data_IF_790053637240
#
_entry.id   IF_790053637240
#
_cell.length_a   1.000
_cell.length_b   1.000
_cell.length_c   1.000
_cell.angle_alpha   90.00
_cell.angle_beta   90.00
_cell.angle_gamma   90.00
#
_symmetry.space_group_name_H-M   'P 1'
#
loop_
_entity.id
_entity.type
_entity.pdbx_description
1 polymer ?
#
# COMPACT_ATOMS: atom_id res chain seq x y z
N UNK A 1 -13.16 27.69 -66.11
CA UNK A 1 -12.03 27.48 -65.12
C UNK A 1 -12.04 27.22 -63.87
N UNK A 2 -13.29 25.61 -64.03
CA UNK A 2 -13.88 25.82 -62.68
C UNK A 2 -14.00 24.17 -61.94
N UNK A 3 -13.92 23.38 -63.10
CA UNK A 3 -13.28 21.88 -63.06
C UNK A 3 -12.32 21.24 -62.28
N UNK A 4 -11.48 22.16 -62.63
CA UNK A 4 -9.65 22.01 -61.91
C UNK A 4 -9.41 22.85 -60.94
N UNK A 5 -10.19 23.39 -60.70
CA UNK A 5 -10.13 24.05 -58.72
C UNK A 5 -10.99 23.57 -57.86
N UNK A 6 -11.92 22.83 -58.52
CA UNK A 6 -13.14 22.00 -57.74
C UNK A 6 -12.15 20.31 -57.14
N UNK A 7 -11.74 20.12 -58.86
CA UNK A 7 -10.91 18.94 -58.08
C UNK A 7 -9.78 18.92 -57.20
N UNK A 8 -8.92 20.59 -57.33
CA UNK A 8 -7.66 20.36 -56.41
C UNK A 8 -8.25 20.45 -55.27
N UNK A 9 -9.64 21.35 -55.10
CA UNK A 9 -10.01 21.33 -53.75
C UNK A 9 -10.62 20.06 -52.96
N UNK A 10 -10.92 19.13 -54.01
CA UNK A 10 -11.64 18.04 -53.14
C UNK A 10 -10.72 17.25 -52.58
N UNK A 11 -9.84 17.41 -53.69
CA UNK A 11 -8.72 16.15 -53.29
C UNK A 11 -7.72 16.66 -51.79
N UNK A 12 -7.39 17.89 -51.50
CA UNK A 12 -7.06 18.64 -50.42
C UNK A 12 -7.72 18.49 -49.46
N UNK A 13 -9.21 18.47 -49.28
CA UNK A 13 -10.22 18.19 -48.01
C UNK A 13 -9.98 16.74 -47.47
N UNK A 14 -9.95 15.88 -48.70
CA UNK A 14 -9.67 14.29 -48.67
C UNK A 14 -8.26 13.77 -48.30
N UNK A 15 -7.54 14.77 -48.18
CA UNK A 15 -5.68 14.61 -47.26
C UNK A 15 -5.84 15.00 -46.01
N UNK A 16 -6.76 16.34 -45.98
CA UNK A 16 -6.45 16.58 -44.52
C UNK A 16 -7.39 15.60 -43.84
N UNK A 17 -8.68 15.12 -44.19
CA UNK A 17 -9.42 13.83 -43.62
C UNK A 17 -8.77 12.55 -43.11
N UNK A 18 -7.56 12.02 -44.07
CA UNK A 18 -6.96 11.09 -43.51
C UNK A 18 -6.10 11.08 -42.23
N UNK A 19 -5.83 12.30 -42.32
CA UNK A 19 -4.96 12.78 -41.44
C UNK A 19 -5.37 12.44 -39.62
N UNK A 20 -6.76 12.31 -39.53
CA UNK A 20 -7.25 12.54 -38.27
C UNK A 20 -7.84 10.47 -37.61
N UNK A 21 -7.34 9.65 -38.43
CA UNK A 21 -7.15 8.46 -38.57
C UNK A 21 -5.76 8.07 -38.11
N UNK A 22 -5.15 8.48 -37.91
CA UNK A 22 -3.19 7.87 -37.72
C UNK A 22 -3.36 8.34 -36.23
N UNK A 23 -3.67 6.88 -35.91
CA UNK A 23 -3.83 6.51 -34.51
C UNK A 23 -2.20 6.22 -34.21
N UNK A 24 -2.13 7.48 -33.65
CA UNK A 24 -0.28 6.93 -33.45
C UNK A 24 -0.03 5.85 -32.35
N UNK A 25 0.54 5.12 -32.74
CA UNK A 25 0.64 3.67 -32.67
C UNK A 25 0.79 3.89 -30.97
N UNK A 26 0.26 3.28 -30.31
CA UNK A 26 0.42 3.11 -29.37
C UNK A 26 1.43 2.22 -28.58
N UNK A 27 2.49 2.82 -28.18
CA UNK A 27 3.77 1.89 -28.14
C UNK A 27 3.18 0.11 -27.60
N UNK A 28 3.29 -0.68 -27.90
CA UNK A 28 2.81 -2.45 -27.66
C UNK A 28 2.67 -2.11 -26.41
N UNK A 29 1.64 -2.49 -25.27
CA UNK A 29 1.81 -2.64 -24.25
C UNK A 29 2.30 -4.19 -24.22
N UNK A 30 3.43 -3.77 -24.01
CA UNK A 30 4.75 -5.16 -23.91
C UNK A 30 5.00 -5.41 -22.50
N UNK A 31 5.74 -6.62 -22.18
CA UNK A 31 5.73 -7.01 -21.27
C UNK A 31 6.98 -5.97 -20.13
N UNK A 32 7.28 -4.99 -20.36
CA UNK A 32 7.83 -4.03 -19.82
C UNK A 32 7.49 -2.51 -19.25
N UNK A 33 5.99 -2.65 -19.95
CA UNK A 33 4.99 -1.03 -19.20
C UNK A 33 4.54 -2.00 -18.23
N UNK A 34 4.93 -0.60 -17.50
CA UNK A 34 5.05 -0.49 -15.93
C UNK A 34 6.11 -1.33 -14.93
N UNK A 35 6.81 -1.40 -16.04
CA UNK A 35 8.41 -2.26 -15.12
C UNK A 35 8.31 -1.14 -13.85
N UNK A 36 8.57 -0.09 -14.12
CA UNK A 36 9.62 1.01 -13.21
C UNK A 36 8.46 1.18 -12.02
N UNK A 37 6.94 0.64 -11.85
CA UNK A 37 6.52 1.00 -11.19
C UNK A 37 6.45 -0.44 -10.36
N UNK A 38 6.55 -1.56 -10.91
CA UNK A 38 6.83 -2.89 -10.68
C UNK A 38 7.81 -2.69 -9.58
N UNK A 39 9.42 -2.49 -10.24
CA UNK A 39 10.46 -2.11 -9.14
C UNK A 39 10.35 -0.98 -7.90
N UNK A 40 9.39 -0.25 -8.32
CA UNK A 40 9.52 0.69 -6.82
C UNK A 40 8.76 0.21 -6.07
N UNK A 41 7.73 -1.01 -6.26
CA UNK A 41 6.77 -1.75 -5.62
C UNK A 41 8.11 -2.80 -5.22
N UNK A 42 8.57 -3.44 -5.33
CA UNK A 42 9.29 -4.35 -5.06
C UNK A 42 10.18 -4.23 -4.11
N UNK A 43 11.05 -2.64 -4.09
CA UNK A 43 11.72 -1.66 -3.38
C UNK A 43 11.38 -1.47 -2.35
N UNK A 44 10.06 -1.35 -2.12
CA UNK A 44 9.61 -1.04 -0.67
C UNK A 44 9.11 -2.18 0.25
N UNK A 45 9.09 -3.17 -0.52
CA UNK A 45 8.54 -4.79 0.09
C UNK A 45 9.89 -5.29 1.42
N UNK A 46 9.96 -5.12 2.67
CA UNK A 46 10.83 -5.52 3.93
C UNK A 46 10.72 -6.67 4.04
N UNK A 47 12.12 -7.19 4.03
CA UNK A 47 12.19 -8.73 4.40
C UNK A 47 11.13 -9.09 5.64
N UNK A 48 10.45 -10.15 5.76
CA UNK A 48 9.57 -10.56 6.45
C UNK A 48 10.12 -11.58 7.60
N UNK A 49 11.60 -11.63 7.45
CA UNK A 49 12.32 -12.33 8.32
C UNK A 49 12.52 -11.42 9.63
N UNK A 50 12.39 -11.81 10.85
CA UNK A 50 12.67 -10.96 12.01
C UNK A 50 14.36 -10.51 12.17
N UNK A 51 14.73 -9.19 12.46
CA UNK A 51 15.64 -8.88 12.26
C UNK A 51 16.86 -9.16 13.73
N UNK A 52 15.95 -9.74 14.11
CA UNK A 52 16.28 -10.32 15.83
C UNK A 52 15.30 -10.95 16.55
N UNK A 53 15.94 -11.83 17.88
CA UNK A 53 14.32 -12.32 18.58
C UNK A 53 14.03 -11.63 19.66
N UNK A 54 14.77 -10.41 19.72
CA UNK A 54 14.43 -9.32 20.57
C UNK A 54 12.80 -8.64 19.85
N UNK A 55 12.07 -8.52 21.44
CA UNK A 55 10.91 -8.00 21.12
C UNK A 55 11.09 -6.84 20.46
N UNK A 56 9.79 -6.69 19.66
CA UNK A 56 9.30 -5.33 18.66
C UNK A 56 9.50 -4.10 19.82
N UNK A 57 10.59 -3.10 19.51
CA UNK A 57 10.24 -2.31 20.70
C UNK A 57 9.54 -0.75 20.49
N UNK A 58 9.14 -0.99 18.91
CA UNK A 58 8.05 0.24 18.02
C UNK A 58 7.00 0.41 19.32
N UNK A 59 5.93 1.61 18.68
CA UNK A 59 4.91 1.84 19.62
C UNK A 59 4.10 1.48 20.18
N UNK A 60 3.63 0.14 19.53
CA UNK A 60 3.00 -1.02 20.14
C UNK A 60 3.59 -2.08 20.83
N UNK A 61 4.74 -1.97 20.33
CA UNK A 61 6.13 -3.03 21.11
C UNK A 61 5.84 -2.98 23.10
N UNK A 62 5.71 -1.50 23.10
CA UNK A 62 5.35 -1.67 24.70
C UNK A 62 4.47 -1.79 25.10
N UNK A 63 3.34 -1.73 24.55
CA UNK A 63 1.85 -2.09 24.73
C UNK A 63 2.20 -3.42 24.81
N UNK A 64 2.57 -4.18 23.83
CA UNK A 64 2.73 -5.51 23.86
C UNK A 64 3.62 -6.47 24.98
N UNK A 65 4.37 -5.62 25.09
CA UNK A 65 5.58 -6.09 26.11
C UNK A 65 5.32 -6.06 27.46
N UNK A 66 4.27 -5.08 27.98
CA UNK A 66 3.48 -4.88 29.08
C UNK A 66 2.07 -5.88 29.09
N UNK A 67 1.50 -6.03 28.26
CA UNK A 67 0.63 -7.17 27.93
C UNK A 67 1.29 -8.60 28.59
N UNK A 68 2.54 -8.93 27.75
CA UNK A 68 2.73 -10.57 28.24
C UNK A 68 3.52 -10.77 29.27
N UNK A 69 3.70 -9.15 30.28
CA UNK A 69 4.27 -9.38 31.54
C UNK A 69 3.43 -9.44 32.20
N UNK A 70 1.90 -8.55 32.13
CA UNK A 70 1.05 -9.09 33.17
C UNK A 70 0.34 -10.58 33.21
N UNK A 71 -0.02 -10.86 32.06
CA UNK A 71 -0.17 -12.73 31.53
C UNK A 71 0.27 -12.92 32.38
N UNK A 72 2.31 -13.44 32.39
CA UNK A 72 3.04 -14.06 33.02
C UNK A 72 2.65 -13.86 34.53
N UNK A 73 2.13 -12.55 35.18
CA UNK A 73 2.61 -11.95 36.11
C UNK A 73 1.02 -12.89 36.88
N UNK A 74 -0.19 -12.80 35.80
CA UNK A 74 -1.41 -13.42 36.47
C UNK A 74 -1.45 -14.68 36.43
N UNK A 75 -0.62 -15.42 36.00
CA UNK A 75 -0.13 -17.10 35.66
C UNK A 75 1.26 -17.73 36.80
N UNK A 76 1.20 -16.77 37.79
CA UNK A 76 2.28 -17.03 38.63
C UNK A 76 0.97 -17.46 40.13
N UNK A 77 1.73 -18.68 40.66
CA UNK A 77 0.70 -19.27 41.89
C UNK A 77 1.16 -17.87 43.00
N UNK A 78 -0.24 -16.99 43.49
CA UNK A 78 0.12 -16.16 44.79
C UNK A 78 0.49 -16.90 46.04
N UNK A 79 1.46 -16.64 46.69
CA UNK A 79 2.68 -17.15 47.76
C UNK A 79 1.05 -17.13 49.10
N UNK A 80 0.46 -16.17 49.21
CA UNK A 80 -0.51 -15.82 49.99
C UNK A 80 -1.92 -16.06 49.36
N UNK A 81 -2.27 -17.32 49.92
CA UNK A 81 -3.80 -17.78 49.49
C UNK A 81 -5.01 -16.58 49.69
N UNK A 82 -5.80 -16.41 48.60
CA UNK A 82 -6.77 -16.15 48.69
C UNK A 82 -7.29 -14.46 48.55
N UNK A 83 -7.18 -14.03 47.04
CA UNK A 83 -8.67 -13.80 46.84
C UNK A 83 -8.28 -13.25 45.12
N UNK A 84 -9.11 -13.51 44.17
CA UNK A 84 -8.74 -13.20 42.92
C UNK A 84 -9.00 -11.93 42.81
N UNK A 85 -7.99 -11.42 42.07
CA UNK A 85 -7.97 -9.92 41.94
C UNK A 85 -7.80 -10.27 40.49
N UNK A 86 -8.96 -10.20 40.14
CA UNK A 86 -8.93 -9.44 38.43
C UNK A 86 -9.08 -8.29 38.31
N UNK A 87 -7.34 -7.75 38.17
CA UNK A 87 -7.22 -6.49 38.26
C UNK A 87 -8.01 -5.78 37.36
N UNK A 88 -8.70 -4.52 38.23
CA UNK A 88 -9.29 -3.29 36.95
C UNK A 88 -8.14 -2.53 36.36
N UNK A 89 -7.26 -3.44 36.04
CA UNK A 89 -5.78 -3.00 35.05
C UNK A 89 -6.44 -2.82 33.43
N UNK A 90 -7.50 -3.33 33.42
CA UNK A 90 -7.68 -3.83 32.04
C UNK A 90 -8.87 -2.65 32.17
N UNK A 91 -9.70 -2.26 32.77
CA UNK A 91 -10.63 -1.00 32.90
C UNK A 91 -10.22 0.59 32.85
N UNK A 92 -9.24 0.20 33.79
CA UNK A 92 -8.39 1.61 33.60
C UNK A 92 -8.42 2.56 32.33
N UNK A 93 -8.80 1.79 31.02
CA UNK A 93 -8.43 3.20 29.80
C UNK A 93 -9.44 4.47 30.13
N UNK A 94 -9.37 4.61 31.37
CA UNK A 94 -10.37 5.91 32.00
C UNK A 94 -9.48 7.42 31.68
N UNK A 95 -9.90 8.28 30.40
CA UNK A 95 -9.47 9.02 30.28
C UNK A 95 -8.48 9.77 30.65
N UNK A 96 -7.49 9.98 29.49
CA UNK A 96 -6.12 11.01 29.60
C UNK A 96 -7.20 12.15 28.98
N UNK A 97 -7.95 13.36 29.16
CA UNK A 97 -7.80 14.68 29.22
C UNK A 97 -6.65 15.73 29.01
#
# INVERSE_FOLDING_TARGET
MNARILRITAFSTLALLAGCGAEASRPPLDATWGLSVRMAVENQKLDPTPASDRPVVGLDGVFARNAMEAYRKSSEPDPQGGKDKFPDAILMVKEAK
#
